data_IF_150345616023
#
_entry.id   IF_150345616023
#
_cell.length_a   1.000
_cell.length_b   1.000
_cell.length_c   1.000
_cell.angle_alpha   90.00
_cell.angle_beta   90.00
_cell.angle_gamma   90.00
#
_symmetry.space_group_name_H-M   'P 1'
#
loop_
_entity.id
_entity.type
_entity.pdbx_description
1 polymer ?
#
# COMPACT_ATOMS: atom_id res chain seq x y z
N UNK A 1 7.14 -21.81 13.24
CA UNK A 1 6.53 -21.31 14.59
C UNK A 1 5.45 -21.28 13.75
N UNK A 2 3.87 -20.71 13.95
CA UNK A 2 2.69 -20.32 13.18
C UNK A 2 2.67 -19.20 13.85
N UNK A 3 2.78 -17.78 13.32
CA UNK A 3 2.69 -16.77 13.56
C UNK A 3 1.27 -16.60 14.01
N UNK A 4 0.63 -16.02 15.11
CA UNK A 4 -0.78 -15.55 14.96
C UNK A 4 -0.77 -14.71 13.98
N UNK A 5 -2.14 -14.92 12.88
CA UNK A 5 -2.86 -14.24 11.81
C UNK A 5 -1.86 -12.90 11.92
N UNK A 6 -2.77 -12.27 13.12
CA UNK A 6 -2.65 -10.60 13.00
C UNK A 6 -0.54 -10.04 12.54
N UNK A 7 0.41 -11.38 13.40
CA UNK A 7 1.74 -11.07 13.42
C UNK A 7 1.74 -11.48 11.74
N UNK A 8 1.25 -12.49 11.17
CA UNK A 8 1.40 -12.38 9.74
C UNK A 8 1.56 -11.06 9.02
N UNK A 9 0.08 -10.53 8.97
CA UNK A 9 -0.11 -9.45 8.28
C UNK A 9 0.89 -8.73 8.52
N UNK A 10 1.20 -8.32 9.70
CA UNK A 10 2.14 -7.19 9.69
C UNK A 10 3.46 -7.34 8.76
N UNK A 11 3.80 -8.68 9.06
CA UNK A 11 4.95 -8.88 8.04
C UNK A 11 4.85 -9.06 6.40
N UNK A 12 3.74 -9.22 6.01
CA UNK A 12 2.80 -8.99 4.85
C UNK A 12 2.95 -8.16 4.09
N UNK A 13 2.62 -6.81 4.66
CA UNK A 13 2.67 -5.46 4.93
C UNK A 13 4.16 -5.06 3.94
N UNK A 14 5.81 -5.27 4.99
CA UNK A 14 6.91 -4.78 3.98
C UNK A 14 7.28 -5.30 2.67
N UNK A 15 6.60 -6.90 2.81
CA UNK A 15 6.57 -8.02 2.16
C UNK A 15 6.29 -7.67 0.61
N UNK A 16 5.27 -7.48 1.08
CA UNK A 16 3.85 -7.35 -0.39
C UNK A 16 4.31 -5.59 -1.46
N UNK A 17 4.47 -5.46 -0.50
CA UNK A 17 4.87 -3.65 -0.97
C UNK A 17 5.96 -3.33 -1.47
N UNK A 18 7.08 -4.24 -1.25
CA UNK A 18 8.35 -4.87 -1.68
C UNK A 18 8.20 -5.28 -3.57
N UNK A 19 7.22 -6.56 -3.71
CA UNK A 19 7.03 -6.90 -4.55
C UNK A 19 6.21 -6.46 -5.53
N UNK A 20 5.42 -5.21 -5.10
CA UNK A 20 4.75 -3.88 -5.77
C UNK A 20 5.20 -3.02 -6.38
N UNK A 21 6.56 -2.66 -5.44
CA UNK A 21 7.60 -1.55 -5.81
C UNK A 21 8.72 -2.20 -7.09
N UNK A 22 8.75 -3.60 -7.09
CA UNK A 22 9.66 -3.94 -8.01
C UNK A 22 8.76 -4.24 -9.57
N UNK A 23 7.35 -4.65 -9.12
CA UNK A 23 6.98 -4.52 -10.37
C UNK A 23 6.20 -3.15 -11.06
N UNK A 24 6.33 -1.90 -10.04
CA UNK A 24 5.96 -0.74 -10.38
C UNK A 24 7.27 0.04 -11.18
N UNK A 25 8.62 -0.36 -10.71
CA UNK A 25 9.99 -0.35 -10.81
C UNK A 25 10.02 -0.55 -12.54
N UNK A 26 10.27 -1.74 -12.69
CA UNK A 26 10.66 -3.13 -13.25
C UNK A 26 9.34 -3.40 -14.48
N UNK A 27 8.10 -3.02 -14.40
CA UNK A 27 6.99 -3.69 -15.24
C UNK A 27 7.05 -2.09 -16.32
N UNK A 28 6.84 -2.80 -17.39
CA UNK A 28 5.99 -2.33 -18.64
C UNK A 28 7.04 -1.17 -19.22
N UNK A 29 7.09 0.49 -18.81
CA UNK A 29 7.92 1.65 -19.00
C UNK A 29 8.30 1.98 -17.42
N UNK A 30 7.56 1.32 -16.17
CA UNK A 30 7.65 1.79 -14.63
C UNK A 30 6.72 2.67 -14.44
N UNK A 31 6.29 2.63 -13.40
CA UNK A 31 5.16 3.65 -12.90
C UNK A 31 5.85 4.83 -12.99
N UNK A 32 6.82 5.61 -12.74
CA UNK A 32 6.95 7.11 -13.16
C UNK A 32 7.20 7.77 -14.19
N UNK A 33 7.33 7.51 -15.24
CA UNK A 33 6.80 7.14 -17.09
C UNK A 33 5.55 7.18 -16.93
N UNK A 34 5.16 6.44 -16.48
CA UNK A 34 3.39 5.59 -16.63
C UNK A 34 2.34 7.17 -16.57
N UNK A 35 2.99 7.72 -14.77
CA UNK A 35 2.68 8.74 -14.54
C UNK A 35 2.62 9.46 -14.98
N UNK A 36 4.10 9.99 -15.45
CA UNK A 36 3.81 11.40 -16.62
C UNK A 36 3.48 11.17 -17.90
N UNK A 37 3.13 10.13 -18.37
CA UNK A 37 2.30 9.79 -19.73
C UNK A 37 1.05 10.32 -19.63
N UNK A 38 0.16 9.90 -18.85
CA UNK A 38 -1.43 9.73 -17.84
C UNK A 38 -2.20 10.75 -16.88
N UNK A 39 -1.09 11.45 -16.67
CA UNK A 39 -1.27 11.96 -15.28
C UNK A 39 -0.60 13.53 -15.47
N UNK A 40 0.24 13.24 -16.82
CA UNK A 40 1.18 14.59 -16.80
C UNK A 40 1.57 15.30 -15.38
N UNK A 41 2.24 14.35 -14.96
CA UNK A 41 3.59 14.52 -13.37
C UNK A 41 4.86 14.15 -13.72
N UNK A 42 5.40 14.98 -12.79
CA UNK A 42 6.89 14.72 -13.19
C UNK A 42 7.76 13.85 -12.97
N UNK A 43 6.81 12.89 -11.64
CA UNK A 43 7.82 12.10 -10.76
C UNK A 43 9.11 11.37 -11.35
N UNK A 44 10.21 11.67 -10.59
CA UNK A 44 11.39 11.49 -11.33
C UNK A 44 11.42 9.99 -10.65
N UNK A 45 12.54 9.40 -10.98
CA UNK A 45 12.67 7.92 -10.66
C UNK A 45 13.39 7.74 -9.39
N UNK A 46 14.43 9.27 -8.94
CA UNK A 46 14.80 9.33 -7.61
C UNK A 46 13.80 9.66 -6.75
N UNK A 47 12.48 10.30 -7.29
CA UNK A 47 11.99 10.90 -6.28
C UNK A 47 10.94 9.60 -5.89
N UNK A 48 10.48 8.83 -6.75
CA UNK A 48 9.84 7.19 -6.54
C UNK A 48 10.83 6.70 -5.90
N UNK A 49 11.70 6.08 -5.81
CA UNK A 49 12.92 5.26 -4.79
C UNK A 49 12.55 6.22 -3.90
N UNK A 50 12.77 7.53 -3.20
CA UNK A 50 12.92 8.39 -2.11
C UNK A 50 11.96 8.01 -1.61
N UNK A 51 10.25 8.35 -2.01
CA UNK A 51 9.40 8.45 -1.27
C UNK A 51 9.12 6.65 -0.93
N UNK A 52 9.65 5.63 -1.96
CA UNK A 52 9.15 4.14 -1.30
C UNK A 52 10.88 3.77 -0.23
N UNK A 53 11.63 4.80 -0.43
CA UNK A 53 13.12 3.75 0.44
C UNK A 53 12.54 4.56 2.04
N UNK A 54 11.63 5.18 1.88
CA UNK A 54 11.18 6.11 3.56
C UNK A 54 9.89 5.20 3.13
N UNK A 55 8.89 4.81 2.91
CA UNK A 55 7.62 3.91 3.16
C UNK A 55 7.74 2.71 3.95
N UNK A 56 9.06 2.55 3.13
CA UNK A 56 8.97 0.45 3.28
C UNK A 56 9.99 0.48 5.01
N UNK A 57 10.92 0.82 4.68
CA UNK A 57 11.49 0.90 6.06
C UNK A 57 10.10 0.73 7.01
N UNK A 58 9.79 1.92 7.18
CA UNK A 58 8.45 2.31 7.90
C UNK A 58 7.25 1.18 8.22
N UNK A 59 7.00 0.12 7.51
CA UNK A 59 6.54 -0.42 7.32
C UNK A 59 7.25 -1.76 8.39
N UNK A 60 8.68 -1.80 7.53
CA UNK A 60 9.41 -3.11 8.44
C UNK A 60 9.50 -2.89 9.99
N UNK A 61 9.68 -1.55 9.87
CA UNK A 61 9.51 -1.07 11.44
C UNK A 61 8.25 -1.36 12.35
N UNK A 62 7.11 -0.93 11.81
CA UNK A 62 5.77 -1.45 12.11
C UNK A 62 5.70 -3.07 12.76
N UNK A 63 5.73 -3.99 11.34
CA UNK A 63 6.18 -5.32 11.24
C UNK A 63 6.69 -6.03 12.75
N UNK A 64 7.96 -5.10 12.87
CA UNK A 64 9.39 -5.30 13.95
C UNK A 64 8.60 -4.88 15.50
N UNK A 65 7.89 -3.63 15.62
CA UNK A 65 7.40 -3.35 16.81
C UNK A 65 6.00 -4.08 16.89
N UNK A 66 5.39 -4.68 15.97
CA UNK A 66 4.03 -4.96 15.97
C UNK A 66 4.19 -6.78 16.94
N UNK A 67 5.76 -6.97 16.25
CA UNK A 67 6.14 -8.60 16.68
C UNK A 67 6.78 -8.45 18.13
N UNK A 68 7.44 -7.93 18.34
CA UNK A 68 7.92 -7.11 19.83
C UNK A 68 6.77 -6.55 20.77
N UNK A 69 5.05 -6.95 20.41
CA UNK A 69 3.85 -6.34 21.26
C UNK A 69 3.30 -5.38 21.62
N UNK A 70 4.09 -4.48 20.47
CA UNK A 70 2.97 -3.26 20.12
C UNK A 70 1.98 -3.86 18.94
N UNK A 71 1.09 -4.34 19.47
CA UNK A 71 -0.28 -5.22 18.63
C UNK A 71 -0.66 -3.89 18.34
N UNK A 72 -0.75 -2.81 17.78
CA UNK A 72 -1.76 -1.98 17.42
C UNK A 72 -2.01 -1.91 16.00
N UNK A 73 -3.68 -2.49 16.43
CA UNK A 73 -4.36 -2.95 14.94
C UNK A 73 -5.28 -1.65 14.65
N UNK A 74 -5.21 -0.91 15.13
CA UNK A 74 -5.64 0.65 14.57
C UNK A 74 -4.57 0.82 13.01
N UNK A 75 -3.98 0.82 13.70
CA UNK A 75 -2.20 1.23 12.76
C UNK A 75 -2.40 -0.09 11.62
N UNK A 76 -2.39 -1.14 12.17
CA UNK A 76 -2.25 -2.46 10.89
C UNK A 76 -3.43 -2.37 10.13
N UNK A 77 -4.76 -1.60 10.67
CA UNK A 77 -5.66 -1.86 9.97
C UNK A 77 -5.61 -0.42 8.64
N UNK A 78 -5.60 0.80 8.90
CA UNK A 78 -4.39 2.03 8.70
C UNK A 78 -3.81 1.73 6.96
N UNK A 79 -2.31 1.13 7.33
CA UNK A 79 -1.83 0.51 6.63
C UNK A 79 -2.30 -0.72 5.80
N UNK A 80 -3.31 -1.64 5.81
CA UNK A 80 -3.48 -2.23 5.25
C UNK A 80 -4.46 -1.41 4.18
N UNK A 81 -5.27 -0.67 4.74
CA UNK A 81 -6.21 0.54 4.24
C UNK A 81 -5.54 1.43 2.80
N UNK A 82 -3.87 2.12 3.12
CA UNK A 82 -3.41 1.98 2.00
C UNK A 82 -3.47 1.74 1.01
N UNK A 83 -2.53 0.10 1.26
CA UNK A 83 -2.09 -0.66 -0.27
C UNK A 83 -3.37 -1.33 -0.06
N UNK A 84 -4.83 -1.38 0.26
CA UNK A 84 -5.79 -1.93 -0.51
C UNK A 84 -6.34 -0.37 -1.22
N UNK A 85 -6.82 0.25 -0.94
CA UNK A 85 -6.76 1.56 -1.91
C UNK A 85 -5.82 1.76 -2.61
N UNK A 86 -5.07 1.96 -2.87
CA UNK A 86 -3.88 2.10 -3.86
C UNK A 86 -3.72 0.46 -4.74
N UNK A 87 -4.03 -0.49 -4.45
CA UNK A 87 -4.72 -1.87 -5.43
C UNK A 87 -5.99 -1.74 -5.83
N UNK A 88 -6.73 -0.77 -5.63
CA UNK A 88 -7.96 -0.69 -6.22
C UNK A 88 -7.98 0.41 -6.92
N UNK A 89 -6.89 1.34 -7.51
CA UNK A 89 -6.59 2.70 -7.97
C UNK A 89 -6.00 1.74 -9.66
N UNK A 90 -4.97 1.21 -9.09
CA UNK A 90 -3.75 0.61 -10.21
C UNK A 90 -4.93 -0.28 -11.65
N UNK A 91 -5.66 -1.42 -11.79
CA UNK A 91 -6.89 -1.56 -11.93
C UNK A 91 -8.04 -0.82 -12.85
N UNK A 92 -7.94 0.05 -11.84
CA UNK A 92 -9.26 1.09 -12.61
C UNK A 92 -8.53 2.19 -13.45
N UNK A 93 -7.22 2.22 -12.94
CA UNK A 93 -6.37 3.62 -14.09
C UNK A 93 -6.23 2.28 -15.26
N UNK A 94 -6.04 1.16 -15.71
CA UNK A 94 -6.01 0.63 -16.51
C UNK A 94 -7.72 0.71 -17.32
N UNK A 95 -8.63 0.50 -16.76
CA UNK A 95 -9.68 1.05 -16.96
C UNK A 95 -10.14 2.23 -18.08
N UNK A 96 -9.31 3.03 -17.10
CA UNK A 96 -9.54 4.82 -17.77
C UNK A 96 -8.49 5.06 -18.86
N UNK A 97 -7.07 5.07 -18.67
CA UNK A 97 -6.21 4.48 -19.68
C UNK A 97 -6.06 3.91 -20.64
N UNK A 98 -6.86 3.02 -20.58
CA UNK A 98 -6.55 1.51 -21.71
C UNK A 98 -5.27 0.90 -21.58
N UNK A 99 -4.78 1.38 -21.03
CA UNK A 99 -2.89 0.95 -20.77
C UNK A 99 -2.75 -0.05 -19.30
N UNK A 100 -2.06 -0.70 -19.40
CA UNK A 100 -1.13 -1.63 -18.66
C UNK A 100 -0.58 -0.29 -17.47
N UNK A 101 -1.33 -0.61 -16.34
CA UNK A 101 -0.38 0.43 -15.11
C UNK A 101 0.71 -0.25 -14.51
N UNK A 102 1.69 -0.12 -14.19
CA UNK A 102 2.64 -0.81 -13.34
C UNK A 102 2.50 -1.01 -12.04
N UNK A 103 2.57 -1.79 -11.40
CA UNK A 103 1.47 -2.06 -10.10
C UNK A 103 0.48 -3.16 -10.30
N UNK A 104 -0.44 -3.08 -11.23
CA UNK A 104 -1.57 -3.67 -11.21
C UNK A 104 -1.75 -5.22 -11.11
N UNK A 105 -0.59 -5.97 -11.40
CA UNK A 105 -0.74 -7.17 -11.69
C UNK A 105 -0.22 -7.85 -9.95
N UNK A 106 0.65 -7.16 -9.11
CA UNK A 106 0.85 -7.52 -7.34
C UNK A 106 -0.52 -6.63 -6.66
N UNK A 107 -0.98 -5.34 -7.21
CA UNK A 107 -2.06 -5.09 -6.84
C UNK A 107 -3.38 -6.21 -6.83
N UNK A 108 -3.79 -6.57 -7.76
CA UNK A 108 -4.72 -7.46 -7.98
C UNK A 108 -4.72 -8.81 -7.18
N UNK A 109 -3.20 -9.54 -7.24
CA UNK A 109 -2.82 -10.40 -6.64
C UNK A 109 -2.75 -10.62 -5.04
N UNK A 110 -2.17 -9.43 -4.77
CA UNK A 110 -1.45 -9.23 -3.46
C UNK A 110 -2.03 -8.11 -2.35
N UNK A 111 -2.43 -6.88 -2.87
CA UNK A 111 -2.83 -6.03 -2.05
C UNK A 111 -4.71 -5.91 -1.71
N UNK A 112 -5.46 -6.39 -2.84
CA UNK A 112 -6.45 -6.76 -2.78
C UNK A 112 -6.75 -8.34 -2.09
N UNK A 113 -6.28 -9.00 -1.90
CA UNK A 113 -6.81 -10.00 -1.40
C UNK A 113 -6.01 -10.19 0.20
N UNK A 114 -5.07 -10.24 0.40
CA UNK A 114 -4.62 -9.88 1.77
C UNK A 114 -5.15 -8.50 2.31
N UNK A 115 -5.88 -7.66 1.85
CA UNK A 115 -6.43 -6.30 2.31
C UNK A 115 -7.51 -6.27 2.91
N UNK A 116 -8.92 -7.52 1.96
CA UNK A 116 -9.67 -7.82 2.41
C UNK A 116 -9.78 -9.01 3.53
N UNK A 117 -8.25 -9.79 3.45
CA UNK A 117 -7.97 -10.81 4.78
C UNK A 117 -7.97 -9.86 5.94
N UNK A 118 -6.88 -8.95 5.52
CA UNK A 118 -6.70 -8.16 7.21
C UNK A 118 -7.78 -7.34 7.20
N UNK A 119 -8.38 -6.36 6.62
CA UNK A 119 -10.02 -6.26 7.28
C UNK A 119 -10.80 -7.11 7.79
N UNK A 120 -11.04 -8.39 7.24
CA UNK A 120 -11.98 -9.85 7.66
C UNK A 120 -11.75 -9.87 9.14
N UNK A 121 -9.97 -9.80 9.27
CA UNK A 121 -9.50 -10.24 10.56
C UNK A 121 -9.36 -9.21 11.40
N UNK A 122 -8.80 -7.95 11.04
CA UNK A 122 -8.78 -6.96 12.00
C UNK A 122 -10.14 -6.25 12.65
N UNK A 123 -11.48 -5.97 11.64
CA UNK A 123 -12.24 -4.87 12.05
C UNK A 123 -12.93 -5.50 13.03
N UNK A 124 -13.25 -6.81 13.42
CA UNK A 124 -13.84 -7.55 14.16
C UNK A 124 -13.32 -7.30 15.91
N UNK A 125 -11.89 -6.90 15.71
CA UNK A 125 -11.17 -6.61 17.12
C UNK A 125 -11.02 -5.43 17.06
N UNK A 126 -11.68 -4.60 17.03
CA UNK A 126 -11.80 -2.86 16.69
C UNK A 126 -13.53 -2.47 17.01
N UNK A 127 -13.38 -1.32 18.43
CA UNK A 127 -14.27 -0.47 18.01
C UNK A 127 -14.67 0.34 17.03
N UNK A 128 -16.05 0.98 16.98
CA UNK A 128 -16.52 1.76 15.74
C UNK A 128 -15.84 2.64 15.21
N UNK A 129 -15.35 3.65 16.53
CA UNK A 129 -14.51 4.77 16.19
C UNK A 129 -13.22 4.31 15.98
N UNK A 130 -12.66 3.34 16.17
CA UNK A 130 -11.21 2.67 15.64
C UNK A 130 -11.32 2.03 14.68
N UNK A 131 -12.29 1.30 13.90
CA UNK A 131 -12.73 1.06 12.89
C UNK A 131 -12.52 2.03 11.61
N UNK A 132 -13.55 3.15 12.24
CA UNK A 132 -13.67 4.35 11.29
C UNK A 132 -12.20 5.17 11.20
N UNK A 133 -11.39 5.34 12.43
CA UNK A 133 -10.35 6.01 12.39
C UNK A 133 -9.34 5.37 11.77
N UNK A 134 -9.02 4.10 11.95
CA UNK A 134 -8.24 3.63 10.86
C UNK A 134 -8.58 3.35 9.45
N UNK A 135 -9.88 3.21 8.88
CA UNK A 135 -10.12 3.27 7.34
C UNK A 135 -9.78 4.92 7.28
N UNK A 136 -10.61 5.78 7.71
CA UNK A 136 -10.20 7.17 7.23
C UNK A 136 -8.79 7.67 7.20
N UNK A 137 -8.01 7.11 8.78
CA UNK A 137 -6.58 7.39 8.11
C UNK A 137 -5.79 7.05 7.00
N UNK A 138 -5.96 5.87 6.97
CA UNK A 138 -5.41 5.19 5.66
C UNK A 138 -5.89 5.58 4.50
N UNK A 139 -6.59 6.25 4.43
CA UNK A 139 -7.12 6.77 2.77
C UNK A 139 -6.55 8.12 2.89
N UNK A 140 -6.40 8.72 3.85
CA UNK A 140 -6.15 10.21 4.32
C UNK A 140 -4.54 9.88 3.44
N UNK A 141 -3.36 9.32 4.67
CA UNK A 141 -2.36 8.85 3.74
C UNK A 141 -2.34 8.44 2.77
N UNK A 142 -3.14 8.12 1.65
CA UNK A 142 -2.89 7.33 0.66
C UNK A 142 -2.89 8.65 -0.64
N UNK A 143 -4.02 9.43 -0.03
CA UNK A 143 -4.00 10.74 -0.92
C UNK A 143 -3.08 11.63 -0.62
N UNK A 144 -2.88 11.71 0.73
CA UNK A 144 -1.31 12.61 0.31
C UNK A 144 0.12 11.92 -0.03
N UNK A 145 0.07 10.58 -0.40
CA UNK A 145 1.67 9.83 -1.22
C UNK A 145 0.60 10.30 -2.56
N UNK A 146 -0.59 9.92 -3.05
CA UNK A 146 -0.80 10.65 -4.28
C UNK A 146 -0.13 12.06 -4.62
N UNK A 147 -0.83 12.94 -3.85
CA UNK A 147 -0.49 14.43 -3.90
C UNK A 147 0.92 14.85 -3.77
N UNK A 148 1.51 13.94 -3.15
CA UNK A 148 3.24 14.15 -3.37
C UNK A 148 3.78 13.54 -4.55
N UNK A 149 3.49 12.21 -5.21
CA UNK A 149 3.46 11.97 -6.38
C UNK A 149 3.64 12.70 -7.18
N UNK A 150 2.05 13.92 -7.68
CA UNK A 150 1.68 14.21 -8.44
C UNK A 150 2.25 15.99 -8.28
N UNK A 151 3.06 16.54 -7.46
CA UNK A 151 3.55 17.47 -6.95
C UNK A 151 5.17 17.72 -6.59
N UNK A 152 5.85 16.58 -6.69
CA UNK A 152 7.05 16.45 -6.60
C UNK A 152 8.13 16.72 -7.55
#
# INVERSE_FOLDING_TARGET
MNLPYPTLLAWLLPGTYLVHLLEEYFGGEGFPVWLSRFMNADLSAADFLLINGIAWPLMAAFALAYTLGWKNNVVLLALWTVLFVNGLLHPLSCLASGAYSPGTFSAVLLYLPLGLLAFKTTLPTLSDKQRFGGITAGVLIHILVILLAVNI
#
